data_IF_612915370158
#
_entry.id   IF_612915370158
#
_cell.length_a   1.000
_cell.length_b   1.000
_cell.length_c   1.000
_cell.angle_alpha   90.00
_cell.angle_beta   90.00
_cell.angle_gamma   90.00
#
_symmetry.space_group_name_H-M   'P 1'
#
loop_
_entity.id
_entity.type
_entity.pdbx_description
1 polymer ?
#
# COMPACT_ATOMS: atom_id res chain seq x y z
N UNK A 1 29.52 -12.77 -7.40
CA UNK A 1 28.03 -12.67 -7.34
C UNK A 1 27.93 -11.33 -5.89
N UNK A 2 26.74 -10.64 -5.98
CA UNK A 2 26.81 -9.85 -4.58
C UNK A 2 26.15 -10.79 -3.73
N UNK A 3 27.01 -10.71 -2.80
CA UNK A 3 26.43 -11.79 -1.40
C UNK A 3 24.51 -10.81 -0.99
N UNK A 4 24.83 -9.60 -1.38
CA UNK A 4 23.66 -9.10 -1.30
C UNK A 4 22.20 -9.42 -2.12
N UNK A 5 22.68 -9.63 -3.33
CA UNK A 5 21.17 -10.15 -3.92
C UNK A 5 20.94 -11.56 -3.72
N UNK A 6 21.66 -12.14 -3.18
CA UNK A 6 21.37 -13.74 -2.89
C UNK A 6 20.65 -13.50 -1.88
N UNK A 7 21.22 -12.51 -0.81
CA UNK A 7 20.67 -12.67 0.67
C UNK A 7 19.24 -11.55 -0.13
N UNK A 8 18.93 -10.49 -0.69
CA UNK A 8 17.77 -10.20 -0.88
C UNK A 8 16.55 -11.14 -1.28
N UNK A 9 16.80 -11.85 -2.29
CA UNK A 9 16.22 -12.76 -3.22
C UNK A 9 15.24 -13.88 -1.94
N UNK A 10 16.60 -14.59 -1.41
CA UNK A 10 16.05 -15.22 0.38
C UNK A 10 15.44 -15.23 0.54
N UNK A 11 15.54 -13.93 1.46
CA UNK A 11 15.23 -13.87 2.62
C UNK A 11 13.78 -12.82 2.53
N UNK A 12 13.71 -12.27 1.67
CA UNK A 12 11.94 -10.74 1.29
C UNK A 12 11.41 -12.46 0.44
N UNK A 13 11.55 -12.59 -0.64
CA UNK A 13 10.92 -13.73 -1.37
C UNK A 13 10.97 -14.92 -1.13
N UNK A 14 11.81 -15.74 -0.68
CA UNK A 14 11.93 -16.92 -0.23
C UNK A 14 12.54 -17.67 -1.33
N UNK A 15 13.24 -16.78 -2.21
CA UNK A 15 14.44 -17.56 -3.55
C UNK A 15 15.47 -18.29 -3.44
N UNK A 16 15.77 -19.48 -3.24
CA UNK A 16 16.95 -20.05 -2.84
C UNK A 16 17.76 -19.93 -4.61
N UNK A 17 18.83 -19.11 -4.36
CA UNK A 17 19.42 -18.74 -5.77
C UNK A 17 20.62 -19.01 -5.62
N UNK A 18 21.17 -19.73 -6.24
CA UNK A 18 22.54 -20.44 -6.85
C UNK A 18 23.69 -19.61 -7.76
N UNK A 19 24.75 -19.51 -7.63
CA UNK A 19 25.45 -18.49 -8.53
C UNK A 19 25.41 -18.59 -10.42
N UNK A 20 25.22 -19.84 -10.62
CA UNK A 20 24.70 -20.51 -11.81
C UNK A 20 23.47 -20.14 -12.59
N UNK A 21 22.56 -20.00 -11.74
CA UNK A 21 21.34 -19.56 -11.81
C UNK A 21 21.46 -18.61 -12.36
N UNK A 22 21.69 -17.07 -11.93
CA UNK A 22 21.90 -15.89 -11.96
C UNK A 22 22.25 -15.52 -13.58
N UNK A 23 21.63 -15.33 -14.45
CA UNK A 23 21.14 -14.41 -15.47
C UNK A 23 21.48 -12.73 -15.74
N UNK A 24 21.23 -11.79 -16.28
CA UNK A 24 21.05 -10.98 -16.74
C UNK A 24 19.54 -10.49 -16.29
N UNK A 25 18.61 -11.50 -16.58
CA UNK A 25 17.19 -11.09 -16.57
C UNK A 25 16.62 -11.00 -15.57
N UNK A 26 17.57 -12.15 -14.17
CA UNK A 26 17.14 -12.25 -12.89
C UNK A 26 17.34 -11.34 -11.80
N UNK A 27 19.15 -10.81 -12.54
CA UNK A 27 19.61 -9.44 -11.88
C UNK A 27 18.71 -8.48 -11.68
N UNK A 28 18.19 -8.00 -13.19
CA UNK A 28 17.30 -6.79 -13.34
C UNK A 28 15.54 -6.61 -12.93
N UNK A 29 15.43 -8.17 -12.71
CA UNK A 29 14.05 -8.08 -12.27
C UNK A 29 14.52 -8.20 -10.83
N UNK A 30 15.68 -8.50 -9.75
CA UNK A 30 15.37 -8.47 -8.53
C UNK A 30 15.92 -7.13 -8.59
N UNK A 31 16.47 -6.14 -8.99
CA UNK A 31 16.65 -5.00 -8.90
C UNK A 31 15.63 -3.85 -9.37
N UNK A 32 14.30 -5.05 -9.91
CA UNK A 32 13.11 -3.78 -10.07
C UNK A 32 12.03 -4.25 -9.31
N UNK A 33 12.02 -5.64 -8.34
CA UNK A 33 11.60 -5.68 -7.11
C UNK A 33 12.03 -4.65 -6.01
N UNK A 34 13.57 -4.76 -5.65
CA UNK A 34 14.07 -3.97 -4.60
C UNK A 34 13.96 -2.65 -4.60
N UNK A 35 13.56 -1.53 -6.06
CA UNK A 35 13.03 -0.50 -5.92
C UNK A 35 11.69 -0.49 -6.34
N UNK A 36 10.86 -1.42 -6.63
CA UNK A 36 9.45 -1.27 -6.01
C UNK A 36 8.96 -1.47 -4.46
N UNK A 37 9.94 -2.22 -3.58
CA UNK A 37 10.21 -2.52 -2.49
C UNK A 37 10.42 -0.99 -1.45
N UNK A 38 11.23 -0.41 -2.30
CA UNK A 38 11.62 0.61 -1.69
C UNK A 38 10.79 1.72 -1.77
N UNK A 39 10.01 1.90 -2.85
CA UNK A 39 8.85 2.89 -3.04
C UNK A 39 7.84 2.53 -2.12
N UNK A 40 7.38 1.01 -2.02
CA UNK A 40 6.08 0.56 -1.41
C UNK A 40 6.69 0.94 0.38
N UNK A 41 7.63 0.91 0.59
CA UNK A 41 7.71 0.94 1.94
C UNK A 41 7.77 2.32 2.35
N UNK A 42 7.68 3.26 1.67
CA UNK A 42 7.69 4.99 2.01
C UNK A 42 5.95 5.15 1.54
N UNK A 43 5.03 4.24 1.02
CA UNK A 43 3.97 4.80 0.99
C UNK A 43 2.90 3.77 2.07
N UNK A 44 3.77 2.97 2.79
CA UNK A 44 3.14 1.87 4.02
C UNK A 44 3.27 2.85 5.37
N UNK A 45 4.09 3.89 5.05
CA UNK A 45 3.37 5.01 6.05
C UNK A 45 2.61 5.71 6.05
N UNK A 46 2.38 6.31 4.95
CA UNK A 46 1.41 7.02 4.60
C UNK A 46 -0.23 6.07 4.56
N UNK A 47 0.24 4.49 4.61
CA UNK A 47 -1.03 4.21 4.42
C UNK A 47 -1.52 3.95 5.71
N UNK A 48 -0.37 3.80 6.28
CA UNK A 48 -0.53 3.53 8.42
C UNK A 48 -1.17 4.37 9.06
N UNK A 49 -0.87 5.80 8.61
CA UNK A 49 -1.60 6.98 9.17
C UNK A 49 -2.69 7.16 8.37
N UNK A 50 -3.13 6.99 7.62
CA UNK A 50 -4.59 6.84 6.76
C UNK A 50 -5.98 5.50 7.51
N UNK A 51 -4.73 4.24 7.98
CA UNK A 51 -5.25 3.63 8.95
C UNK A 51 -6.03 3.76 10.25
N UNK A 52 -4.84 4.56 10.71
CA UNK A 52 -5.28 5.39 12.18
C UNK A 52 -6.41 6.54 12.37
N UNK A 53 -6.28 6.96 11.00
CA UNK A 53 -7.27 8.38 10.54
C UNK A 53 -8.77 7.61 10.35
N UNK A 54 -8.58 6.58 9.62
CA UNK A 54 -9.86 6.07 9.09
C UNK A 54 -10.98 5.69 10.52
N UNK A 55 -9.82 5.00 11.46
CA UNK A 55 -10.69 4.69 12.89
C UNK A 55 -10.94 5.87 13.56
N UNK A 56 -10.15 6.98 13.88
CA UNK A 56 -10.51 7.52 14.60
C UNK A 56 -12.21 8.37 14.18
N UNK A 57 -11.68 8.82 12.85
CA UNK A 57 -12.75 9.77 11.90
C UNK A 57 -14.41 9.16 12.03
N UNK A 58 -13.94 7.63 11.36
CA UNK A 58 -15.10 6.68 10.81
C UNK A 58 -15.46 5.62 11.97
N UNK A 59 -14.45 5.08 12.77
CA UNK A 59 -14.73 4.09 13.52
C UNK A 59 -14.13 2.75 12.72
N UNK A 60 -13.90 2.54 11.58
CA UNK A 60 -13.29 1.79 10.19
C UNK A 60 -12.16 1.01 11.13
N UNK A 61 -12.24 -0.42 11.84
CA UNK A 61 -11.11 -1.00 11.93
C UNK A 61 -10.40 -1.42 11.04
N UNK A 62 -9.29 -0.90 10.39
CA UNK A 62 -8.36 -1.11 9.51
C UNK A 62 -6.92 -2.48 9.52
N UNK A 63 -6.92 -3.04 10.81
CA UNK A 63 -6.38 -3.89 11.23
C UNK A 63 -5.61 -4.99 10.37
N UNK A 64 -6.92 -5.26 9.55
CA UNK A 64 -6.13 -6.76 8.74
C UNK A 64 -6.61 -6.01 7.28
N UNK A 65 -6.39 -4.81 7.08
CA UNK A 65 -6.52 -3.71 5.35
C UNK A 65 -4.98 -4.33 4.88
N UNK A 66 -5.33 -5.26 3.87
CA UNK A 66 -4.22 -4.82 2.81
C UNK A 66 -3.90 -3.72 2.37
N UNK A 67 -2.36 -3.19 1.83
CA UNK A 67 -1.78 -1.91 1.24
C UNK A 67 -3.43 -1.31 0.21
N UNK A 68 -3.96 -2.24 -0.78
CA UNK A 68 -4.60 -1.64 -1.64
C UNK A 68 -5.99 -0.88 -1.20
N UNK A 69 -6.45 -2.01 -0.19
CA UNK A 69 -7.81 -2.02 0.36
C UNK A 69 -7.50 -0.38 1.22
N UNK A 70 -6.66 0.40 1.99
CA UNK A 70 -6.29 1.09 3.02
C UNK A 70 -6.21 2.41 1.46
N UNK A 71 -5.26 2.22 0.42
CA UNK A 71 -4.99 3.29 -1.16
C UNK A 71 -6.51 3.25 -1.42
N UNK A 72 -7.41 2.24 -1.59
CA UNK A 72 -8.75 2.56 -2.30
C UNK A 72 -9.66 3.67 -1.00
N UNK A 73 -9.58 3.49 0.14
CA UNK A 73 -10.38 3.94 1.19
C UNK A 73 -9.64 5.64 0.85
N UNK A 74 -8.45 5.75 0.77
CA UNK A 74 -7.82 6.77 0.91
C UNK A 74 -8.25 7.80 -0.65
N UNK A 75 -8.41 7.14 -1.69
CA UNK A 75 -8.64 7.52 -2.80
C UNK A 75 -10.41 8.72 -2.81
N UNK A 76 -11.55 6.86 -1.98
CA UNK A 76 -12.33 7.54 -1.99
C UNK A 76 -12.88 8.91 -1.11
N UNK A 77 -12.08 8.85 0.05
CA UNK A 77 -12.13 10.22 1.02
C UNK A 77 -11.51 11.40 0.07
N UNK A 78 -10.34 11.13 -0.89
CA UNK A 78 -9.51 12.01 -0.97
C UNK A 78 -10.83 12.83 -2.66
N UNK A 79 -11.49 12.51 -3.11
CA UNK A 79 -12.11 11.96 -4.59
C UNK A 79 -13.47 11.62 -4.16
N UNK A 80 -14.64 11.69 -3.35
CA UNK A 80 -16.09 11.29 -2.84
C UNK A 80 -16.79 11.60 -3.82
N UNK A 81 -16.67 12.12 -4.81
CA UNK A 81 -17.29 12.32 -6.16
C UNK A 81 -17.39 11.72 -7.14
N UNK A 82 -15.85 10.84 -7.31
CA UNK A 82 -15.74 9.82 -8.29
C UNK A 82 -16.59 8.85 -7.52
N UNK A 83 -17.46 8.01 -9.10
CA UNK A 83 -18.15 6.85 -8.67
C UNK A 83 -17.51 5.82 -9.78
N UNK A 84 -16.48 5.46 -8.84
CA UNK A 84 -15.57 4.30 -9.12
C UNK A 84 -16.25 3.24 -8.45
N UNK A 85 -16.03 2.02 -9.20
CA UNK A 85 -16.58 0.48 -8.54
C UNK A 85 -15.43 0.34 -7.68
N UNK A 86 -15.53 0.27 -6.08
CA UNK A 86 -14.84 -0.29 -5.65
C UNK A 86 -15.72 -1.37 -4.49
N UNK A 87 -16.35 -2.11 -4.99
CA UNK A 87 -17.13 -2.81 -4.16
C UNK A 87 -16.46 -4.43 -3.66
N UNK A 88 -15.30 -4.33 -5.20
CA UNK A 88 -14.38 -5.75 -4.92
C UNK A 88 -13.70 -5.68 -3.73
N UNK A 89 -13.20 -4.15 -3.36
CA UNK A 89 -12.18 -3.91 -1.84
C UNK A 89 -12.43 -3.38 -0.70
N UNK A 90 -13.93 -2.64 -0.89
CA UNK A 90 -14.78 -2.11 0.00
C UNK A 90 -16.12 -2.63 0.25
N UNK A 91 -16.00 -3.12 1.43
CA UNK A 91 -18.09 -3.20 1.54
C UNK A 91 -19.03 -2.21 1.11
N UNK A 92 -19.81 -2.46 0.90
CA UNK A 92 -21.04 -1.09 0.74
C UNK A 92 -20.91 -0.17 1.93
N UNK A 93 -20.99 -1.00 3.07
CA UNK A 93 -21.23 0.21 4.04
C UNK A 93 -19.66 0.84 4.44
N UNK A 94 -18.84 0.37 3.70
CA UNK A 94 -17.15 0.91 4.23
C UNK A 94 -17.52 2.19 2.90
N UNK A 95 -17.56 2.03 1.83
CA UNK A 95 -17.61 2.72 0.97
C UNK A 95 -18.81 3.75 0.96
N UNK A 96 -19.85 3.95 1.47
CA UNK A 96 -20.84 5.02 1.86
C UNK A 96 -20.87 6.15 2.64
N UNK A 97 -20.16 4.88 4.18
CA UNK A 97 -19.16 5.71 4.91
C UNK A 97 -18.13 6.67 4.80
N UNK A 98 -17.48 6.38 4.50
CA UNK A 98 -16.21 6.96 3.43
C UNK A 98 -16.49 8.43 2.70
N UNK A 99 -17.37 7.68 2.06
CA UNK A 99 -18.30 9.22 1.22
C UNK A 99 -18.71 10.09 2.15
N UNK A 100 -19.47 9.81 2.75
CA UNK A 100 -20.18 10.30 3.15
C UNK A 100 -20.02 11.51 4.43
N UNK A 101 -18.71 10.84 5.07
CA UNK A 101 -17.28 11.53 6.11
C UNK A 101 -16.37 11.98 5.56
N UNK A 102 -15.81 11.59 4.19
CA UNK A 102 -14.86 12.72 3.29
C UNK A 102 -14.88 14.05 3.67
N UNK A 103 -15.75 14.79 3.82
CA UNK A 103 -15.17 16.06 4.65
C UNK A 103 -14.80 16.04 5.63
N UNK A 104 -14.72 15.73 6.89
CA UNK A 104 -14.11 15.43 8.36
C UNK A 104 -12.71 15.23 8.34
N UNK A 105 -11.71 14.54 6.80
CA UNK A 105 -10.71 14.49 6.83
C UNK A 105 -9.80 15.56 6.13
N UNK A 106 -11.05 16.78 5.81
CA UNK A 106 -10.21 18.03 4.75
C UNK A 106 -9.04 18.73 5.89
N UNK A 107 -9.39 19.04 7.38
CA UNK A 107 -8.67 19.28 8.02
C UNK A 107 -7.16 18.38 8.36
N UNK A 108 -6.91 17.10 7.94
CA UNK A 108 -5.93 16.22 8.50
C UNK A 108 -5.07 15.57 7.06
N UNK A 109 -5.21 16.27 6.01
CA UNK A 109 -5.19 15.64 4.51
C UNK A 109 -3.73 16.76 4.80
N UNK A 110 -4.04 17.87 5.37
CA UNK A 110 -3.19 19.06 4.97
C UNK A 110 -1.63 19.11 5.09
N UNK A 111 -0.85 18.68 4.21
CA UNK A 111 0.79 19.01 3.64
C UNK A 111 1.87 17.73 4.38
N UNK A 112 2.48 16.79 3.54
CA UNK A 112 3.59 16.53 4.19
C UNK A 112 4.59 17.29 4.04
N UNK A 113 5.34 17.48 5.33
CA UNK A 113 6.24 18.03 5.91
C UNK A 113 7.20 17.77 4.90
#
# INVERSE_FOLDING_TARGET
MSQGLKMFLKSRYGFDVEPDMLNERIVAMAGALFRCDAVFKNYLEYLANASWRFENVSGIKCEHWGALKLATALKVVCFPEEDDDFHEVLSEDELIKLKEEAPKYKDLVSKPH
#
